data_IF_297379011772
#
_entry.id   IF_297379011772
#
_cell.length_a   1.000
_cell.length_b   1.000
_cell.length_c   1.000
_cell.angle_alpha   90.00
_cell.angle_beta   90.00
_cell.angle_gamma   90.00
#
_symmetry.space_group_name_H-M   'P 1'
#
loop_
_entity.id
_entity.type
_entity.pdbx_description
1 polymer ?
#
# COMPACT_ATOMS: atom_id res chain seq x y z
N UNK A 1 5.95 16.07 16.67
CA UNK A 1 6.51 15.33 17.55
C UNK A 1 7.55 14.53 16.31
N UNK A 2 8.93 14.40 16.08
CA UNK A 2 9.83 13.54 14.78
C UNK A 2 9.93 12.60 16.46
N UNK A 3 9.31 11.15 16.27
CA UNK A 3 10.01 9.85 17.14
C UNK A 3 11.46 9.68 16.73
N UNK A 4 11.77 9.68 18.12
CA UNK A 4 13.34 9.66 17.90
C UNK A 4 13.91 8.37 17.00
N UNK A 5 14.75 8.63 15.93
CA UNK A 5 15.10 7.43 14.86
C UNK A 5 15.07 6.09 14.95
N UNK A 6 15.15 5.99 16.72
CA UNK A 6 15.73 4.58 17.06
C UNK A 6 14.06 4.06 18.41
N UNK A 7 13.19 4.71 18.06
CA UNK A 7 11.80 3.87 18.59
C UNK A 7 11.61 2.73 17.91
N UNK A 8 11.57 2.79 16.69
CA UNK A 8 11.02 1.62 15.83
C UNK A 8 12.00 0.49 15.47
N UNK A 9 13.01 0.71 15.78
CA UNK A 9 13.94 -0.48 15.92
C UNK A 9 13.32 -1.24 17.00
N UNK A 10 13.69 -0.90 18.06
CA UNK A 10 13.10 -1.77 19.07
C UNK A 10 11.65 -2.42 19.20
N UNK A 11 10.60 -1.51 18.17
CA UNK A 11 9.17 -1.99 17.95
C UNK A 11 9.13 -3.34 17.21
N UNK A 12 10.56 -3.11 16.57
CA UNK A 12 10.89 -4.75 15.43
C UNK A 12 11.10 -5.46 16.35
N UNK A 13 12.20 -5.26 16.70
CA UNK A 13 12.37 -6.05 17.90
C UNK A 13 11.69 -7.47 18.66
N UNK A 14 10.33 -6.62 18.87
CA UNK A 14 9.17 -7.18 19.45
C UNK A 14 7.96 -7.91 18.62
N UNK A 15 8.16 -7.22 17.24
CA UNK A 15 6.74 -7.42 16.38
C UNK A 15 7.79 -9.12 15.34
N UNK A 16 8.41 -9.16 15.53
CA UNK A 16 9.33 -10.07 14.34
C UNK A 16 9.17 -11.41 15.05
N UNK A 17 9.40 -11.58 16.77
CA UNK A 17 9.15 -12.77 17.28
C UNK A 17 7.68 -13.18 17.62
N UNK A 18 6.71 -11.74 17.74
CA UNK A 18 5.46 -11.98 18.09
C UNK A 18 4.57 -12.74 16.76
N UNK A 19 4.98 -11.99 15.78
CA UNK A 19 4.42 -12.85 14.12
C UNK A 19 5.27 -14.53 14.57
N UNK A 20 6.69 -14.86 14.49
CA UNK A 20 7.11 -16.08 14.97
C UNK A 20 6.37 -16.62 15.68
N UNK A 21 5.83 -16.01 17.05
CA UNK A 21 5.35 -17.11 18.33
C UNK A 21 3.65 -17.57 17.17
N UNK A 22 3.28 -16.45 16.36
CA UNK A 22 1.73 -16.59 15.87
C UNK A 22 1.64 -17.55 14.88
N UNK A 23 2.60 -17.88 13.93
CA UNK A 23 2.97 -18.85 13.49
C UNK A 23 3.17 -20.02 13.63
N UNK A 24 3.70 -19.98 14.75
CA UNK A 24 4.02 -21.27 15.24
C UNK A 24 3.06 -21.86 16.17
N UNK A 25 1.77 -21.36 17.14
CA UNK A 25 0.70 -21.51 17.47
C UNK A 25 -0.47 -21.95 16.37
N UNK A 26 -0.02 -21.64 14.78
CA UNK A 26 -0.75 -21.91 13.96
C UNK A 26 -0.73 -23.67 13.99
N UNK A 27 0.51 -23.96 14.13
CA UNK A 27 0.22 -25.56 14.31
C UNK A 27 -0.57 -26.13 15.41
N UNK A 28 -1.19 -25.50 16.24
CA UNK A 28 -2.16 -26.11 17.28
C UNK A 28 -3.74 -26.07 16.23
N UNK A 29 -4.11 -25.32 15.40
CA UNK A 29 -5.56 -25.45 14.93
C UNK A 29 -5.52 -26.49 14.48
N UNK A 30 -7.00 -27.42 14.63
CA UNK A 30 -7.48 -28.45 14.25
C UNK A 30 -7.94 -28.35 12.59
N UNK A 31 -8.01 -27.23 12.17
CA UNK A 31 -8.14 -27.72 10.47
C UNK A 31 -6.69 -27.32 9.74
N UNK A 32 -7.07 -28.19 8.56
CA UNK A 32 -5.24 -28.14 7.70
C UNK A 32 -5.59 -26.92 6.90
N UNK A 33 -6.31 -26.58 6.42
CA UNK A 33 -6.24 -25.50 5.00
C UNK A 33 -5.94 -23.79 6.22
N UNK A 34 -6.74 -23.70 7.42
CA UNK A 34 -6.43 -22.26 8.10
C UNK A 34 -4.87 -22.53 8.45
N UNK A 35 -4.58 -23.40 8.98
CA UNK A 35 -2.51 -23.78 9.23
C UNK A 35 -1.99 -23.15 8.30
N UNK A 36 -2.55 -23.79 6.56
CA UNK A 36 -0.81 -23.12 6.47
C UNK A 36 -1.70 -21.96 5.37
N UNK A 37 -2.79 -21.20 5.62
CA UNK A 37 -3.41 -19.87 5.30
C UNK A 37 -2.48 -18.86 6.50
N UNK A 38 -2.63 -19.40 7.40
CA UNK A 38 -2.25 -18.38 8.68
C UNK A 38 -0.34 -18.50 8.55
N UNK A 39 0.22 -19.62 7.94
CA UNK A 39 1.65 -20.31 8.06
C UNK A 39 2.02 -18.98 6.39
N UNK A 40 1.42 -19.05 5.46
CA UNK A 40 1.60 -18.20 4.48
C UNK A 40 1.44 -16.69 4.78
N UNK A 41 0.05 -16.19 5.18
CA UNK A 41 0.18 -14.89 5.60
C UNK A 41 1.03 -14.42 6.38
N UNK A 42 1.24 -15.15 7.78
CA UNK A 42 2.59 -14.85 8.35
C UNK A 42 3.90 -14.82 7.59
N UNK A 43 3.99 -15.42 6.72
CA UNK A 43 5.51 -14.92 6.11
C UNK A 43 5.32 -13.91 5.44
N UNK A 44 4.28 -13.67 4.57
CA UNK A 44 3.92 -12.42 3.39
C UNK A 44 3.88 -11.43 4.29
N UNK A 45 3.17 -11.07 5.63
CA UNK A 45 3.31 -10.06 6.58
C UNK A 45 4.75 -9.84 6.73
N UNK A 46 5.77 -10.59 7.02
CA UNK A 46 7.28 -10.64 7.67
C UNK A 46 7.90 -9.79 6.54
N UNK A 47 7.94 -10.54 5.34
CA UNK A 47 8.55 -9.50 4.13
C UNK A 47 7.72 -8.28 4.08
N UNK A 48 6.65 -7.82 4.22
CA UNK A 48 5.95 -6.72 4.01
C UNK A 48 6.56 -5.55 4.99
N UNK A 49 6.74 -6.40 6.95
CA UNK A 49 7.44 -5.49 7.23
C UNK A 49 8.69 -4.93 7.29
N UNK A 50 9.62 -5.86 7.02
CA UNK A 50 11.05 -5.82 6.71
C UNK A 50 11.03 -4.92 5.89
N UNK A 51 10.31 -5.03 4.45
CA UNK A 51 10.49 -3.64 3.54
C UNK A 51 9.76 -2.46 4.18
N UNK A 52 8.78 -2.51 5.03
CA UNK A 52 9.16 -1.06 6.00
C UNK A 52 9.78 -0.38 6.60
N UNK A 53 10.16 -1.74 7.10
CA UNK A 53 11.42 -1.07 8.24
C UNK A 53 13.02 -0.56 7.20
N UNK A 54 12.74 -1.34 6.20
CA UNK A 54 14.20 -1.11 5.20
C UNK A 54 13.66 0.75 4.56
N UNK A 55 12.57 0.84 4.41
CA UNK A 55 12.00 2.39 3.65
C UNK A 55 12.08 3.60 5.37
N UNK A 56 12.29 2.99 6.17
CA UNK A 56 12.22 4.16 7.52
C UNK A 56 13.41 3.96 7.62
N UNK A 57 14.20 3.46 7.57
CA UNK A 57 15.86 3.47 7.48
C UNK A 57 16.66 3.67 6.02
N UNK A 58 16.08 4.38 5.17
CA UNK A 58 15.87 5.48 4.31
C UNK A 58 16.27 4.64 2.88
N UNK A 59 15.79 3.78 2.91
CA UNK A 59 15.60 2.39 1.55
C UNK A 59 15.11 3.34 0.53
N UNK A 60 15.44 3.56 -0.87
CA UNK A 60 14.38 3.74 -1.98
C UNK A 60 13.39 3.42 -2.15
N UNK A 61 11.89 3.68 -2.62
CA UNK A 61 10.72 3.51 -2.92
C UNK A 61 10.80 2.64 -3.89
N UNK A 62 10.02 1.66 -4.22
CA UNK A 62 9.89 0.90 -5.37
C UNK A 62 9.46 1.43 -6.61
N UNK A 63 8.94 2.95 -6.45
CA UNK A 63 8.21 3.80 -7.60
C UNK A 63 9.48 4.92 -7.83
N UNK A 64 10.18 5.26 -7.38
CA UNK A 64 11.06 6.40 -7.26
C UNK A 64 12.57 6.46 -8.09
N UNK A 65 12.36 5.73 -9.82
CA UNK A 65 13.08 6.65 -10.58
C UNK A 65 12.62 7.82 -10.85
N UNK A 66 13.00 8.90 -9.65
CA UNK A 66 13.00 10.35 -10.17
C UNK A 66 14.27 10.61 -10.06
N UNK A 67 15.32 10.49 -11.35
CA UNK A 67 16.15 11.69 -11.65
C UNK A 67 16.92 11.58 -12.31
N UNK A 68 16.25 11.90 -13.78
CA UNK A 68 17.63 11.79 -14.81
C UNK A 68 16.67 12.25 -16.18
N UNK A 69 16.93 13.74 -16.40
CA UNK A 69 16.72 14.27 -17.51
C UNK A 69 15.74 14.13 -18.56
N UNK A 70 14.60 15.07 -18.36
CA UNK A 70 14.27 15.21 -19.59
C UNK A 70 15.08 15.80 -21.02
N UNK A 71 14.67 14.75 -21.98
CA UNK A 71 15.54 15.54 -22.98
C UNK A 71 14.39 16.79 -23.40
N UNK A 72 14.95 17.78 -23.70
CA UNK A 72 14.01 19.10 -24.58
C UNK A 72 13.84 18.77 -26.11
N UNK A 73 12.71 19.10 -26.69
CA UNK A 73 12.38 18.70 -27.72
C UNK A 73 12.94 19.40 -28.55
N UNK A 74 13.94 19.45 -29.12
CA UNK A 74 14.88 19.46 -30.40
C UNK A 74 13.84 19.78 -31.98
N UNK A 75 13.51 20.42 -32.47
CA UNK A 75 12.35 20.48 -33.26
C UNK A 75 13.38 20.27 -34.73
N UNK A 76 12.62 19.48 -35.21
CA UNK A 76 12.78 19.00 -37.11
C UNK A 76 11.64 18.98 -37.59
N UNK A 77 10.53 19.71 -37.70
CA UNK A 77 9.65 20.40 -39.40
C UNK A 77 9.89 19.26 -40.28
N UNK A 78 8.41 19.55 -40.04
CA UNK A 78 7.41 19.67 -41.32
C UNK A 78 6.12 18.94 -41.39
N UNK A 79 4.86 19.95 -41.99
CA UNK A 79 4.07 19.84 -42.36
C UNK A 79 2.57 18.89 -41.59
N UNK A 80 1.80 19.72 -41.93
CA UNK A 80 0.18 18.93 -41.63
C UNK A 80 -0.38 18.73 -42.89
N UNK A 81 -2.10 17.96 -43.08
CA UNK A 81 -2.51 17.32 -41.86
C UNK A 81 -3.21 16.10 -42.84
N UNK A 82 -4.04 14.85 -41.71
CA UNK A 82 -4.49 13.97 -42.26
C UNK A 82 -5.48 13.02 -41.06
N UNK A 83 -6.43 13.66 -41.21
CA UNK A 83 -7.79 12.69 -39.80
C UNK A 83 -7.10 11.31 -39.11
N UNK A 84 -7.42 11.62 -38.18
CA UNK A 84 -7.70 10.36 -36.99
C UNK A 84 -8.28 10.28 -35.72
N UNK A 85 -9.57 10.14 -35.50
CA UNK A 85 -9.52 10.33 -33.88
C UNK A 85 -8.54 10.07 -33.22
N UNK A 86 -8.02 10.77 -31.94
CA UNK A 86 -7.45 9.73 -30.62
C UNK A 86 -7.95 8.78 -30.11
N UNK A 87 -8.03 7.52 -30.71
CA UNK A 87 -8.48 6.47 -29.64
C UNK A 87 -7.91 6.51 -28.19
N UNK A 88 -8.91 6.81 -27.58
CA UNK A 88 -8.82 7.18 -25.92
C UNK A 88 -7.54 5.90 -25.35
N UNK A 89 -6.32 5.93 -25.21
CA UNK A 89 -5.76 5.38 -23.92
C UNK A 89 -6.25 5.33 -22.58
N UNK A 90 -7.57 4.47 -22.77
CA UNK A 90 -7.87 4.51 -21.02
C UNK A 90 -6.43 3.59 -20.09
N UNK A 91 -5.57 4.43 -19.76
CA UNK A 91 -4.80 4.20 -18.61
C UNK A 91 -6.14 3.28 -17.74
N UNK A 92 -5.51 2.32 -17.69
CA UNK A 92 -6.22 1.48 -16.70
C UNK A 92 -5.54 1.24 -15.48
N UNK A 93 -5.79 2.91 -14.39
CA UNK A 93 -5.13 2.94 -13.19
C UNK A 93 -5.88 3.32 -12.34
N UNK A 94 -6.98 2.73 -12.11
CA UNK A 94 -8.78 2.89 -11.29
C UNK A 94 -8.96 2.23 -10.42
N UNK A 95 -7.93 1.26 -9.48
CA UNK A 95 -8.45 0.48 -8.81
C UNK A 95 -7.96 1.26 -7.31
N UNK A 96 -7.90 2.62 -6.93
CA UNK A 96 -7.88 3.19 -5.44
C UNK A 96 -8.41 4.59 -6.02
N UNK A 97 -9.11 4.89 -6.62
CA UNK A 97 -10.01 6.20 -6.17
C UNK A 97 -10.94 5.70 -5.19
N UNK A 98 -10.58 6.31 -3.76
CA UNK A 98 -11.25 6.57 -2.69
C UNK A 98 -12.36 7.14 -2.87
N UNK A 99 -13.67 6.61 -2.80
CA UNK A 99 -15.48 6.68 -2.89
C UNK A 99 -14.78 8.01 -1.86
N UNK A 100 -14.80 9.42 -1.41
CA UNK A 100 -15.52 10.15 -0.79
C UNK A 100 -16.63 9.86 -0.54
N UNK A 101 -16.99 9.01 0.31
CA UNK A 101 -18.36 8.45 1.51
C UNK A 101 -18.39 10.15 1.76
N UNK A 102 -19.11 10.97 1.10
CA UNK A 102 -19.83 12.01 1.94
C UNK A 102 -21.06 11.45 2.64
N UNK A 103 -20.73 10.75 3.74
CA UNK A 103 -21.57 10.32 4.89
C UNK A 103 -22.36 11.51 6.29
N UNK A 104 -22.47 12.19 5.78
CA UNK A 104 -23.60 13.45 6.03
C UNK A 104 -24.63 12.53 6.30
N UNK A 105 -24.71 11.78 6.86
CA UNK A 105 -26.39 11.17 6.97
C UNK A 105 -26.69 11.27 8.73
N UNK A 106 -28.03 12.61 8.43
CA UNK A 106 -28.05 13.29 9.69
C UNK A 106 -29.25 12.02 10.35
N UNK A 107 -28.52 11.26 11.22
CA UNK A 107 -29.70 10.24 12.36
C UNK A 107 -29.92 11.42 13.21
N UNK A 108 -30.88 11.97 13.30
CA UNK A 108 -31.31 12.24 14.90
C UNK A 108 -32.78 12.11 14.42
N UNK A 109 -33.94 11.75 15.21
CA UNK A 109 -33.63 11.46 16.55
C UNK A 109 -34.95 10.37 16.90
N UNK A 110 -35.08 9.60 17.49
CA UNK A 110 -35.67 8.42 17.73
C UNK A 110 -35.96 8.29 19.21
N UNK A 111 -36.92 8.89 19.76
CA UNK A 111 -37.47 8.42 20.77
C UNK A 111 -36.67 8.45 22.59
N UNK A 112 -37.46 8.61 23.16
CA UNK A 112 -38.18 8.70 24.38
C UNK A 112 -38.70 9.58 25.52
N UNK A 113 -39.70 10.45 26.30
CA UNK A 113 -40.39 9.56 26.92
C UNK A 113 -41.23 10.21 27.76
N UNK A 114 -42.74 9.72 28.10
CA UNK A 114 -43.24 9.91 29.20
C UNK A 114 -44.56 10.98 28.87
#
# INVERSE_FOLDING_TARGET
>A
MANPPNSFDRDFGYLLPFMDKVAAAASSLPDASAREELVRLMAEEKVRWERIRSLLQGAPGRGGASTGAAPKPSASKAAPPAVAPPLARVSGDGVNRAARLESGLTVGSLKDSR
#
